data_IF_313018741410
#
_entry.id   IF_313018741410
#
_cell.length_a   1.000
_cell.length_b   1.000
_cell.length_c   1.000
_cell.angle_alpha   90.00
_cell.angle_beta   90.00
_cell.angle_gamma   90.00
#
_symmetry.space_group_name_H-M   'P 1'
#
loop_
_entity.id
_entity.type
_entity.pdbx_description
1 polymer ?
#
# COMPACT_ATOMS: atom_id res chain seq x y z
N UNK A 1 3.20 -21.24 27.82
CA UNK A 1 3.11 -19.57 26.78
C UNK A 1 3.23 -20.12 25.34
N UNK A 2 1.81 -20.18 24.41
CA UNK A 2 2.04 -20.57 22.88
C UNK A 2 2.32 -19.46 21.89
N UNK A 3 3.86 -19.36 21.54
CA UNK A 3 4.87 -18.83 21.04
C UNK A 3 4.05 -18.44 19.80
N UNK A 4 3.18 -16.88 19.83
CA UNK A 4 2.63 -16.84 18.89
C UNK A 4 3.94 -16.21 17.47
N UNK A 5 3.24 -16.75 16.69
CA UNK A 5 4.64 -17.02 15.39
C UNK A 5 4.08 -15.92 14.24
N UNK A 6 4.61 -14.72 13.40
CA UNK A 6 4.53 -13.85 12.75
C UNK A 6 4.33 -15.18 11.64
N UNK A 7 2.97 -15.23 10.97
CA UNK A 7 2.69 -15.85 9.24
C UNK A 7 3.14 -15.22 8.54
N UNK A 8 3.23 -15.89 7.18
CA UNK A 8 4.15 -15.47 6.00
C UNK A 8 2.96 -14.34 5.21
N UNK A 9 1.54 -14.42 5.90
CA UNK A 9 0.52 -13.46 5.59
C UNK A 9 1.16 -12.24 6.23
N UNK A 10 1.39 -11.94 7.14
CA UNK A 10 1.92 -10.65 7.65
C UNK A 10 3.28 -9.89 7.07
N UNK A 11 4.03 -11.05 6.86
CA UNK A 11 5.10 -10.71 5.81
C UNK A 11 5.08 -9.62 4.64
N UNK A 12 3.70 -10.51 3.59
CA UNK A 12 3.71 -10.18 2.73
C UNK A 12 2.85 -8.76 2.64
N UNK A 13 1.96 -9.18 3.42
CA UNK A 13 0.83 -7.58 3.73
C UNK A 13 1.89 -6.31 4.00
N UNK A 14 3.31 -6.37 4.88
CA UNK A 14 4.14 -5.27 4.95
C UNK A 14 5.25 -4.94 3.92
N UNK A 15 5.59 -6.16 3.22
CA UNK A 15 6.62 -5.90 1.86
C UNK A 15 5.57 -4.97 0.80
N UNK A 16 4.32 -5.90 0.51
CA UNK A 16 3.53 -4.82 -0.94
C UNK A 16 2.95 -3.37 -0.14
N UNK A 17 3.07 -3.18 1.36
CA UNK A 17 2.62 -1.73 1.50
C UNK A 17 3.43 -1.02 1.42
N UNK A 18 4.95 -1.61 1.58
CA UNK A 18 6.48 -1.10 1.87
C UNK A 18 6.85 -0.75 -0.01
N UNK A 19 6.35 -1.77 -0.68
CA UNK A 19 6.70 -1.70 -2.68
C UNK A 19 5.45 -0.75 -2.77
N UNK A 20 4.29 -0.59 -2.38
CA UNK A 20 3.18 0.67 -2.80
C UNK A 20 4.11 1.52 -2.63
N UNK A 21 4.17 1.84 -1.10
CA UNK A 21 4.71 3.17 -0.41
C UNK A 21 6.06 3.96 -1.90
N UNK A 22 7.19 2.84 -1.69
CA UNK A 22 8.11 3.28 -2.57
C UNK A 22 7.69 3.36 -3.89
N UNK A 23 6.92 2.94 -4.49
CA UNK A 23 6.16 3.34 -5.68
C UNK A 23 5.40 4.75 -5.74
N UNK A 24 5.11 5.01 -4.59
CA UNK A 24 4.50 6.51 -4.63
C UNK A 24 4.97 7.55 -4.68
N UNK A 25 6.67 7.21 -4.10
CA UNK A 25 7.41 8.37 -3.90
C UNK A 25 8.46 8.54 -5.36
N UNK A 26 8.46 7.37 -6.22
CA UNK A 26 8.45 7.06 -7.16
C UNK A 26 7.89 7.69 -8.39
N UNK A 27 7.09 7.83 -7.86
CA UNK A 27 5.63 8.28 -9.30
C UNK A 27 6.43 10.13 -9.42
N UNK A 28 6.30 10.61 -8.62
CA UNK A 28 7.09 12.27 -8.95
C UNK A 28 8.33 12.03 -9.99
N UNK A 29 9.03 11.49 -9.48
CA UNK A 29 10.45 11.74 -10.44
C UNK A 29 9.90 11.09 -12.05
N UNK A 30 9.03 9.96 -12.14
CA UNK A 30 8.70 8.92 -13.28
C UNK A 30 8.10 10.13 -14.00
N UNK A 31 7.28 10.58 -13.18
CA UNK A 31 6.58 11.58 -14.14
C UNK A 31 7.07 13.04 -14.46
N UNK A 32 8.18 13.52 -14.04
CA UNK A 32 9.16 14.39 -14.44
C UNK A 32 9.93 13.66 -15.32
N UNK A 33 10.37 12.89 -15.39
CA UNK A 33 11.59 12.17 -16.26
C UNK A 33 11.00 11.75 -17.24
N UNK A 34 9.93 11.19 -17.56
CA UNK A 34 9.51 10.09 -18.58
C UNK A 34 7.86 10.75 -19.57
N UNK A 35 7.60 10.42 -20.25
CA UNK A 35 6.49 10.82 -20.81
C UNK A 35 4.80 10.77 -20.15
N UNK A 36 4.40 10.94 -20.18
CA UNK A 36 2.71 11.11 -19.86
C UNK A 36 2.37 9.79 -20.30
N UNK A 37 2.86 8.66 -20.76
CA UNK A 37 2.38 7.55 -21.23
C UNK A 37 2.89 6.65 -20.11
N UNK A 38 3.65 6.47 -19.19
CA UNK A 38 4.31 5.39 -18.20
C UNK A 38 3.23 6.23 -16.64
N UNK A 39 3.14 7.31 -16.61
CA UNK A 39 2.26 7.96 -15.15
C UNK A 39 0.92 7.29 -15.50
N UNK A 40 0.21 6.67 -15.99
CA UNK A 40 -1.30 6.39 -15.70
C UNK A 40 -1.05 4.74 -15.18
N UNK A 41 0.06 4.29 -16.12
CA UNK A 41 0.18 2.62 -15.72
C UNK A 41 0.89 2.53 -14.33
N UNK A 42 1.54 3.53 -13.92
CA UNK A 42 2.25 3.50 -12.28
C UNK A 42 1.01 4.02 -11.71
N UNK A 43 0.42 4.78 -11.87
CA UNK A 43 -1.02 5.41 -11.01
C UNK A 43 -1.66 3.48 -10.65
N UNK A 44 -2.04 3.40 -11.48
CA UNK A 44 -2.93 1.96 -12.03
C UNK A 44 -2.27 0.78 -10.87
N UNK A 45 -1.12 0.89 -11.14
CA UNK A 45 -0.08 -0.21 -9.95
C UNK A 45 -0.45 0.05 -8.77
N UNK A 46 -0.21 1.45 -7.94
CA UNK A 46 -0.50 1.61 -7.28
C UNK A 46 -1.85 1.79 -6.43
N UNK A 47 -2.93 1.89 -7.36
CA UNK A 47 -4.30 1.70 -6.93
C UNK A 47 -4.41 0.39 -6.77
N UNK A 48 -4.15 -0.51 -7.57
CA UNK A 48 -4.32 -1.80 -7.25
C UNK A 48 -3.35 -2.57 -6.39
N UNK A 49 -1.97 -2.40 -6.13
CA UNK A 49 -1.49 -2.45 -4.79
C UNK A 49 -1.91 -1.50 -3.72
N UNK A 50 -2.90 -0.72 -3.91
CA UNK A 50 -3.32 -0.31 -2.22
C UNK A 50 -4.63 -1.39 -2.24
N UNK A 51 -5.71 -1.97 -2.87
CA UNK A 51 -6.26 -2.25 -2.66
C UNK A 51 -6.26 -3.61 -2.33
N UNK A 52 -4.98 -4.03 -3.15
CA UNK A 52 -4.51 -5.84 -2.63
C UNK A 52 -4.37 -5.36 -0.91
N UNK A 53 -3.42 -4.56 -0.45
CA UNK A 53 -3.00 -3.99 0.68
C UNK A 53 -3.79 -4.38 1.63
N UNK A 54 -5.32 -3.47 1.27
CA UNK A 54 -6.57 -3.34 2.16
C UNK A 54 -7.09 -4.75 2.29
N UNK A 55 -6.95 -5.95 1.18
CA UNK A 55 -7.41 -6.81 1.44
C UNK A 55 -6.74 -7.70 1.94
N UNK A 56 -5.54 -7.55 2.06
CA UNK A 56 -4.35 -8.90 2.59
C UNK A 56 -4.69 -8.12 4.44
N UNK A 57 -4.77 -6.90 4.74
CA UNK A 57 -4.88 -6.23 6.06
C UNK A 57 -5.94 -6.97 6.85
N UNK A 58 -7.17 -6.84 5.97
CA UNK A 58 -8.54 -7.51 6.52
C UNK A 58 -8.31 -9.36 7.03
N UNK A 59 -7.67 -9.46 5.79
CA UNK A 59 -7.32 -11.55 6.30
C UNK A 59 -6.10 -11.44 7.47
N UNK A 60 -5.12 -10.64 7.33
CA UNK A 60 -4.25 -10.96 8.65
C UNK A 60 -4.97 -10.14 9.76
N UNK A 61 -5.97 -9.01 9.64
CA UNK A 61 -6.63 -9.05 10.94
C UNK A 61 -7.44 -10.01 11.83
N UNK A 62 -8.24 -10.73 11.07
CA UNK A 62 -9.28 -11.70 11.16
C UNK A 62 -8.36 -13.20 11.94
N UNK A 63 -7.15 -12.59 11.65
CA UNK A 63 -6.42 -14.04 12.18
C UNK A 63 -6.02 -13.61 13.80
N UNK A 64 -6.41 -14.41 14.52
CA UNK A 64 -6.59 -14.27 16.21
C UNK A 64 -5.58 -14.50 16.71
N UNK A 65 -4.32 -15.67 15.97
CA UNK A 65 -3.27 -16.37 16.56
C UNK A 65 -1.70 -15.74 16.05
N UNK A 66 -2.37 -14.78 15.65
CA UNK A 66 -1.04 -14.44 15.36
C UNK A 66 -0.20 -12.89 16.18
N UNK A 67 0.79 -12.62 16.13
CA UNK A 67 1.76 -11.61 17.19
C UNK A 67 1.16 -10.43 15.90
N UNK A 68 0.41 -9.52 16.54
CA UNK A 68 0.00 -8.49 15.81
C UNK A 68 0.86 -7.22 15.38
N UNK A 69 2.32 -7.08 15.74
CA UNK A 69 3.00 -6.01 16.03
C UNK A 69 3.57 -5.18 14.32
N UNK A 70 3.37 -6.83 13.45
CA UNK A 70 3.75 -6.80 12.16
C UNK A 70 2.51 -5.92 10.82
N UNK A 71 1.19 -6.69 11.31
CA UNK A 71 -0.02 -6.46 10.41
C UNK A 71 -0.12 -4.93 11.33
N UNK A 72 0.16 -4.37 12.25
CA UNK A 72 -0.03 -3.02 12.69
C UNK A 72 0.54 -2.31 12.01
N UNK A 73 1.75 -2.24 11.79
CA UNK A 73 2.95 -1.80 11.07
C UNK A 73 2.76 -1.31 9.66
N UNK A 74 2.06 -2.62 9.08
CA UNK A 74 1.26 -2.46 7.71
C UNK A 74 0.28 -1.81 7.11
N UNK A 75 -0.82 -1.93 8.41
CA UNK A 75 -1.69 -1.16 8.43
C UNK A 75 -1.38 0.43 8.66
N UNK A 76 -0.39 0.68 9.51
CA UNK A 76 -0.16 2.33 9.34
C UNK A 76 0.38 2.72 7.56
N UNK A 77 0.89 1.81 6.94
CA UNK A 77 1.97 1.84 5.72
C UNK A 77 0.73 2.24 5.05
N UNK A 78 -0.26 1.26 4.77
CA UNK A 78 -1.81 1.18 3.72
C UNK A 78 -2.35 2.43 4.40
N UNK A 79 -2.85 2.43 5.56
CA UNK A 79 -3.37 4.03 5.91
C UNK A 79 -2.97 5.11 5.32
N UNK A 80 -1.41 5.22 5.37
CA UNK A 80 -0.96 6.21 4.63
C UNK A 80 -0.87 6.26 2.87
N UNK A 81 -1.06 5.16 2.02
CA UNK A 81 -1.06 4.85 0.80
C UNK A 81 -2.29 5.56 0.21
N UNK A 82 -3.58 5.04 1.68
CA UNK A 82 -4.86 5.34 0.86
C UNK A 82 -4.80 6.97 0.95
N UNK A 83 -4.39 7.61 1.95
CA UNK A 83 -4.70 8.89 2.19
C UNK A 83 -4.00 9.37 1.24
N UNK A 84 -3.04 9.07 0.65
CA UNK A 84 -2.00 9.50 -0.68
C UNK A 84 -2.45 9.24 -2.03
N UNK A 85 -3.40 7.81 -2.13
CA UNK A 85 -4.06 7.67 -3.31
C UNK A 85 -5.40 8.79 -3.21
N UNK A 86 -6.16 9.11 -2.23
CA UNK A 86 -7.04 10.27 -1.93
C UNK A 86 -7.28 11.47 -2.84
N UNK A 87 -5.86 12.15 -2.20
CA UNK A 87 -5.46 13.14 -2.11
C UNK A 87 -4.98 13.45 -3.93
N UNK A 88 -3.95 12.28 -4.02
CA UNK A 88 -3.66 12.50 -5.56
C UNK A 88 -5.32 12.42 -6.60
N UNK A 89 -6.39 11.85 -6.56
CA UNK A 89 -7.62 11.15 -6.75
C UNK A 89 -8.15 12.93 -7.09
N UNK A 90 -8.08 13.46 -5.56
CA UNK A 90 -8.97 14.45 -5.15
C UNK A 90 -7.98 15.78 -5.86
N UNK A 91 -6.91 15.80 -5.84
CA UNK A 91 -6.35 17.30 -6.73
C UNK A 91 -5.89 16.49 -8.38
N UNK A 92 -5.97 15.40 -8.59
CA UNK A 92 -6.10 15.45 -10.47
C UNK A 92 -7.59 15.47 -10.79
N UNK A 93 -8.94 15.22 -9.83
CA UNK A 93 -9.97 15.16 -10.40
C UNK A 93 -10.58 17.03 -10.34
N UNK A 94 -9.81 17.99 -9.54
CA UNK A 94 -10.40 18.85 -9.19
C UNK A 94 -9.47 20.21 -10.20
N UNK A 95 -8.34 19.93 -10.74
CA UNK A 95 -7.34 20.68 -11.86
C UNK A 95 -7.55 19.98 -13.58
N UNK A 96 -8.18 19.04 -13.33
CA UNK A 96 -8.65 18.63 -14.90
C UNK A 96 -9.97 19.30 -15.14
#
# INVERSE_FOLDING_TARGET
MSAKKHSWKSYLFLITSVLVTAAMFLLDPIARANSETLTPVILAFIGLGTICSIVLAVFCFRTLNEKKTLPILGLLFTSLNVILIVSFLWIGANIV
#
